data_IF_925761886282
#
_entry.id   IF_925761886282
#
_cell.length_a   1.000
_cell.length_b   1.000
_cell.length_c   1.000
_cell.angle_alpha   90.00
_cell.angle_beta   90.00
_cell.angle_gamma   90.00
#
_symmetry.space_group_name_H-M   'P 1'
#
loop_
_entity.id
_entity.type
_entity.pdbx_description
1 polymer ?
#
# COMPACT_ATOMS: atom_id res chain seq x y z
N UNK A 1 -0.94 -1.43 19.58
CA UNK A 1 0.34 -1.02 19.02
C UNK A 1 0.49 -1.17 17.06
N UNK A 2 0.91 0.23 17.07
CA UNK A 2 0.82 0.30 15.51
C UNK A 2 1.98 -0.63 14.71
N UNK A 3 2.03 -0.89 13.42
CA UNK A 3 2.69 -1.99 12.86
C UNK A 3 4.07 -1.91 13.03
N UNK A 4 4.82 -2.81 13.97
CA UNK A 4 5.94 -3.27 14.63
C UNK A 4 7.33 -4.07 13.90
N UNK A 5 6.63 -4.52 12.37
CA UNK A 5 7.35 -5.63 11.63
C UNK A 5 7.19 -5.23 10.10
N UNK A 6 7.80 -5.53 9.11
CA UNK A 6 7.53 -6.20 7.88
C UNK A 6 8.53 -7.72 7.16
N UNK A 7 7.78 -7.81 6.66
CA UNK A 7 7.66 -9.14 5.87
C UNK A 7 7.63 -8.88 4.32
N UNK A 8 8.09 -9.76 3.55
CA UNK A 8 8.21 -9.92 2.11
C UNK A 8 7.67 -11.46 2.17
N UNK A 9 7.07 -11.19 0.99
CA UNK A 9 6.28 -12.84 0.83
C UNK A 9 5.78 -12.57 -0.74
N UNK A 10 5.64 -13.78 -1.83
CA UNK A 10 4.87 -14.38 -2.90
C UNK A 10 3.70 -14.36 -3.20
N UNK A 11 3.31 -14.02 -3.68
CA UNK A 11 1.65 -14.76 -4.31
C UNK A 11 1.89 -15.94 -4.66
N UNK A 12 1.31 -17.12 -4.42
CA UNK A 12 1.12 -18.18 -4.65
C UNK A 12 0.30 -18.68 -6.13
N UNK A 13 -0.67 -17.91 -6.25
CA UNK A 13 -1.36 -17.36 -7.19
C UNK A 13 -1.57 -16.07 -8.20
N UNK A 14 -2.41 -16.26 -9.55
CA UNK A 14 -2.08 -14.76 -10.10
C UNK A 14 -2.57 -13.26 -9.60
N UNK A 15 -3.04 -13.63 -8.36
CA UNK A 15 -2.86 -12.05 -7.91
C UNK A 15 -1.88 -11.29 -8.08
N UNK A 16 -2.17 -9.53 -8.46
CA UNK A 16 -1.32 -8.67 -8.45
C UNK A 16 -0.65 -8.48 -7.52
N UNK A 17 0.46 -7.33 -6.85
CA UNK A 17 1.21 -6.90 -5.86
C UNK A 17 0.43 -6.51 -4.96
N UNK A 18 0.49 -7.10 -3.47
CA UNK A 18 -0.22 -5.46 -2.74
C UNK A 18 0.21 -5.63 -1.51
N UNK A 19 -0.42 -5.23 -0.26
CA UNK A 19 -0.17 -5.11 0.88
C UNK A 19 -1.26 -5.56 1.92
N UNK A 20 -0.79 -6.69 3.23
CA UNK A 20 -1.81 -6.76 3.69
C UNK A 20 -1.31 -7.06 4.97
N UNK A 21 -1.43 -7.63 6.08
CA UNK A 21 -1.31 -7.34 7.77
C UNK A 21 -1.70 -8.60 8.09
N UNK A 22 -0.84 -8.86 9.35
CA UNK A 22 -1.20 -10.44 9.98
C UNK A 22 -0.93 -9.79 11.78
N UNK A 23 -2.08 -8.90 12.00
CA UNK A 23 -1.72 -8.45 13.15
C UNK A 23 -1.11 -7.26 13.23
N UNK A 24 0.18 -7.15 13.78
CA UNK A 24 1.11 -5.97 13.16
C UNK A 24 2.22 -5.72 13.15
N UNK A 25 2.34 -6.79 11.71
CA UNK A 25 3.14 -6.90 10.83
C UNK A 25 2.44 -6.59 9.64
N UNK A 26 3.35 -5.36 8.62
CA UNK A 26 2.96 -5.74 7.38
C UNK A 26 3.98 -6.79 6.48
N UNK A 27 3.10 -7.17 5.54
CA UNK A 27 3.12 -8.26 4.45
C UNK A 27 3.25 -7.70 3.47
N UNK A 28 4.31 -7.61 2.61
CA UNK A 28 4.41 -6.85 1.10
C UNK A 28 4.61 -8.08 0.45
N UNK A 29 3.23 -8.51 -0.56
CA UNK A 29 2.97 -9.53 -1.38
C UNK A 29 3.53 -8.92 -2.85
N UNK A 30 4.65 -9.78 -3.46
CA UNK A 30 5.25 -9.27 -4.49
C UNK A 30 4.25 -11.02 -5.51
N UNK A 31 3.94 -10.66 -6.59
CA UNK A 31 3.34 -10.88 -7.33
C UNK A 31 4.17 -12.56 -7.72
N UNK A 32 3.42 -13.51 -8.29
CA UNK A 32 4.29 -14.86 -8.89
C UNK A 32 4.77 -14.54 -10.19
N UNK A 33 4.83 -13.95 -10.92
CA UNK A 33 5.42 -13.29 -12.10
C UNK A 33 7.03 -12.44 -11.41
N UNK A 34 6.97 -11.22 -10.71
CA UNK A 34 7.72 -10.89 -10.38
C UNK A 34 8.62 -12.11 -9.53
N UNK A 35 8.31 -12.50 -8.80
CA UNK A 35 9.03 -13.57 -7.76
C UNK A 35 9.54 -14.32 -8.88
N UNK A 36 8.83 -15.13 -10.18
CA UNK A 36 9.80 -15.76 -10.97
C UNK A 36 10.94 -15.51 -11.79
N UNK A 37 10.70 -14.16 -11.87
CA UNK A 37 11.61 -13.14 -12.80
C UNK A 37 12.76 -12.38 -11.82
N UNK A 38 12.63 -12.56 -10.46
CA UNK A 38 13.86 -12.54 -9.68
C UNK A 38 13.45 -10.95 -9.27
N UNK A 39 12.32 -10.09 -9.96
CA UNK A 39 12.45 -8.62 -9.39
C UNK A 39 11.07 -8.15 -8.44
N UNK A 40 11.12 -7.34 -8.07
CA UNK A 40 10.00 -6.75 -7.25
C UNK A 40 8.81 -6.29 -8.15
N UNK A 41 7.60 -6.19 -7.89
CA UNK A 41 6.51 -5.05 -8.46
C UNK A 41 6.66 -3.85 -8.34
N UNK A 42 7.40 -3.80 -6.82
CA UNK A 42 7.38 -2.51 -5.85
C UNK A 42 8.81 -1.79 -6.21
N UNK A 43 9.48 -1.93 -7.74
CA UNK A 43 11.06 -1.52 -7.24
C UNK A 43 11.63 -0.08 -7.06
N UNK A 44 10.47 0.95 -6.94
CA UNK A 44 10.50 2.51 -6.65
C UNK A 44 9.94 2.64 -5.23
N UNK A 45 9.45 1.65 -4.42
CA UNK A 45 8.87 2.04 -3.63
C UNK A 45 8.90 2.95 -2.39
N UNK A 46 10.38 2.70 -2.28
CA UNK A 46 11.35 3.28 -0.85
C UNK A 46 10.89 4.97 -0.65
N UNK A 47 10.71 5.90 -1.13
CA UNK A 47 10.00 7.01 -1.00
C UNK A 47 8.67 7.21 -0.15
N UNK A 48 7.33 6.21 -0.59
CA UNK A 48 6.15 6.34 0.22
C UNK A 48 6.63 4.92 1.11
N UNK A 49 7.89 4.52 1.40
CA UNK A 49 7.45 3.10 2.67
C UNK A 49 6.96 4.11 3.46
N UNK A 50 7.28 5.19 4.38
CA UNK A 50 7.15 6.32 5.42
C UNK A 50 5.51 6.03 5.17
N UNK A 51 4.79 7.05 4.38
CA UNK A 51 3.81 7.29 3.89
C UNK A 51 2.69 5.70 4.13
N UNK A 52 3.19 4.61 3.60
CA UNK A 52 2.66 3.43 3.50
C UNK A 52 2.59 2.63 5.05
N UNK A 53 3.69 3.25 5.56
CA UNK A 53 3.92 2.53 7.25
C UNK A 53 2.58 3.07 7.76
N UNK A 54 2.49 4.53 7.80
CA UNK A 54 1.77 5.57 8.22
C UNK A 54 0.05 5.40 8.43
N UNK A 55 0.25 4.76 7.37
CA UNK A 55 -1.42 4.49 6.47
C UNK A 55 -2.17 3.38 7.21
N UNK A 56 -1.08 2.08 6.96
CA UNK A 56 -1.43 0.88 7.09
C UNK A 56 -1.30 0.78 9.18
N UNK A 57 -0.53 1.84 9.12
CA UNK A 57 -0.18 1.67 10.94
C UNK A 57 -1.94 2.27 11.62
N UNK A 58 -2.32 3.09 10.55
CA UNK A 58 -3.56 3.79 11.33
C UNK A 58 -5.03 2.71 10.82
N UNK A 59 -5.03 1.69 10.02
CA UNK A 59 -5.82 0.64 9.81
C UNK A 59 -5.75 -0.43 10.89
N UNK A 60 -4.67 -0.34 11.17
CA UNK A 60 -4.65 -1.65 12.37
C UNK A 60 -4.62 -0.85 13.49
N UNK A 61 -4.95 0.15 13.94
CA UNK A 61 -5.07 1.35 15.30
C UNK A 61 -6.69 0.95 15.46
N UNK A 62 -7.52 1.59 14.13
CA UNK A 62 -8.78 1.60 13.94
C UNK A 62 -9.64 0.27 14.29
N UNK A 63 -8.81 -0.56 13.26
CA UNK A 63 -9.27 -2.13 13.18
C UNK A 63 -9.21 -2.76 14.49
N UNK A 64 -8.53 -2.41 15.16
CA UNK A 64 -8.73 -2.77 16.46
C UNK A 64 -9.59 -2.12 17.53
N UNK A 65 -9.95 -0.55 17.82
CA UNK A 65 -11.12 0.23 18.38
C UNK A 65 -12.38 0.06 17.92
N UNK A 66 -12.74 0.54 16.72
CA UNK A 66 -14.03 0.24 15.92
C UNK A 66 -14.35 -1.24 14.97
N UNK A 67 -13.24 -2.04 14.89
CA UNK A 67 -13.70 -3.21 14.25
C UNK A 67 -12.94 -2.98 12.69
N UNK A 68 -13.51 -4.15 12.15
CA UNK A 68 -12.33 -4.24 10.85
C UNK A 68 -13.24 -3.50 9.65
N UNK A 69 -14.85 -3.70 9.78
CA UNK A 69 -15.69 -2.76 8.84
C UNK A 69 -15.51 -1.45 8.36
N UNK A 70 -15.12 -0.61 10.27
CA UNK A 70 -14.62 0.99 10.15
C UNK A 70 -13.61 0.87 9.52
N UNK A 71 -12.20 0.29 9.65
CA UNK A 71 -11.37 -0.34 9.25
C UNK A 71 -10.86 -0.08 7.68
N UNK A 72 -11.52 -0.49 7.22
CA UNK A 72 -11.66 -0.95 5.38
C UNK A 72 -12.76 0.21 4.87
N UNK A 73 -13.32 0.83 5.54
CA UNK A 73 -14.02 2.19 4.88
C UNK A 73 -12.88 3.37 4.72
N UNK A 74 -11.62 3.26 5.56
CA UNK A 74 -10.57 4.20 5.40
C UNK A 74 -9.81 3.92 4.11
N UNK A 75 -9.54 3.11 3.71
CA UNK A 75 -9.56 2.86 1.95
C UNK A 75 -9.46 4.07 1.22
N UNK A 76 -10.59 4.78 1.54
CA UNK A 76 -10.28 6.02 0.83
C UNK A 76 -9.62 7.30 1.42
N UNK A 77 -8.99 7.02 2.33
CA UNK A 77 -7.79 8.24 3.20
C UNK A 77 -7.21 9.05 1.58
N UNK A 78 -7.74 9.90 1.16
CA UNK A 78 -6.92 11.27 0.74
C UNK A 78 -5.31 11.78 1.01
N UNK A 79 -4.33 11.64 -0.18
CA UNK A 79 -3.07 12.29 -0.05
C UNK A 79 -3.16 13.38 -0.72
N UNK A 80 -2.32 14.62 -0.23
CA UNK A 80 -2.25 15.51 -1.51
C UNK A 80 -0.90 15.00 -2.05
N UNK A 81 -0.68 14.74 -3.87
CA UNK A 81 0.62 14.73 -4.56
C UNK A 81 0.72 15.95 -5.06
N UNK A 82 1.92 16.05 -5.31
CA UNK A 82 2.62 16.74 -6.48
C UNK A 82 3.01 16.78 -7.51
N UNK A 83 2.12 17.07 -8.82
CA UNK A 83 2.82 16.28 -10.02
C UNK A 83 3.08 17.85 -11.23
N UNK A 84 4.26 18.26 -11.56
CA UNK A 84 4.32 19.21 -12.27
C UNK A 84 4.15 20.31 -11.80
N UNK A 85 4.16 20.80 -10.27
CA UNK A 85 3.79 22.00 -10.14
C UNK A 85 2.55 21.82 -9.34
N UNK A 86 1.64 21.42 -10.21
CA UNK A 86 0.34 21.37 -9.44
C UNK A 86 0.01 19.84 -8.33
N UNK A 87 -0.84 20.40 -7.46
CA UNK A 87 -1.13 19.71 -6.14
C UNK A 87 -2.87 18.85 -6.84
N UNK A 88 -2.88 17.26 -6.49
CA UNK A 88 -3.49 16.60 -6.25
C UNK A 88 -3.84 16.00 -5.37
N UNK A 89 -5.34 16.02 -4.96
CA UNK A 89 -5.76 14.77 -4.12
C UNK A 89 -6.54 13.29 -4.46
N UNK A 90 -5.49 12.89 -4.13
CA UNK A 90 -5.65 11.30 -4.73
C UNK A 90 -5.90 10.56 -3.33
N UNK A 91 -6.65 9.16 -3.64
CA UNK A 91 -6.75 8.17 -2.50
C UNK A 91 -5.33 7.68 -2.88
N UNK A 92 -4.86 6.92 -1.78
CA UNK A 92 -3.73 6.08 -1.47
C UNK A 92 -3.83 4.97 -2.22
N UNK A 93 -4.83 4.21 -2.23
CA UNK A 93 -5.00 2.93 -3.12
C UNK A 93 -4.55 3.35 -4.52
N UNK A 94 -5.20 4.39 -5.08
CA UNK A 94 -4.67 4.69 -6.43
C UNK A 94 -3.11 4.55 -7.18
N UNK A 95 -2.04 4.52 -5.60
CA UNK A 95 -1.05 4.70 -5.89
C UNK A 95 -0.70 3.21 -6.91
N UNK A 96 -1.35 2.15 -6.37
CA UNK A 96 -1.07 0.83 -7.16
C UNK A 96 -1.96 0.91 -7.87
N UNK A 97 -2.46 1.71 -9.32
CA UNK A 97 -2.97 1.96 -9.89
C UNK A 97 -1.79 2.53 -11.08
N UNK A 98 -1.41 3.62 -10.91
CA UNK A 98 -0.10 4.75 -11.07
C UNK A 98 1.12 4.06 -11.58
N UNK A 99 0.90 4.15 -12.69
CA UNK A 99 1.85 3.83 -13.83
C UNK A 99 3.35 4.61 -13.06
N UNK A 100 3.86 5.60 -12.41
CA UNK A 100 4.72 6.42 -11.88
C UNK A 100 4.87 6.53 -10.29
N UNK A 101 3.61 5.71 -9.71
CA UNK A 101 3.61 5.03 -8.50
C UNK A 101 2.82 6.38 -7.46
N UNK A 102 2.49 7.44 -8.73
CA UNK A 102 2.23 9.10 -7.93
C UNK A 102 0.60 9.05 -7.28
N UNK A 103 0.08 8.16 -7.24
CA UNK A 103 -1.62 8.17 -6.69
C UNK A 103 -2.13 8.37 -8.00
N UNK A 104 -2.00 9.07 -9.72
CA UNK A 104 -2.49 9.76 -10.32
C UNK A 104 -2.82 8.53 -11.34
N UNK A 105 -3.87 8.15 -11.53
CA UNK A 105 -4.50 7.50 -12.45
C UNK A 105 -4.61 8.67 -13.70
N UNK A 106 -3.61 8.15 -14.51
CA UNK A 106 -4.10 8.74 -16.13
C UNK A 106 -5.31 7.76 -16.88
N UNK A 107 -5.83 8.33 -18.16
CA UNK A 107 -6.47 7.14 -18.50
C UNK A 107 -5.52 6.44 -20.12
#
# INVERSE_FOLDING_TARGET
MPINDFALACAIDNSPAYFTYEGTTMIVITSQEACRRGSSDFEEIEPYMDSLIAHESIHVVIGRIEGSEVSDSLDDIEVIVERNGQKFQVTINNILFATDFSGIVMP
#
